data_IF_158534497258
#
_entry.id   IF_158534497258
#
_cell.length_a   1.000
_cell.length_b   1.000
_cell.length_c   1.000
_cell.angle_alpha   90.00
_cell.angle_beta   90.00
_cell.angle_gamma   90.00
#
_symmetry.space_group_name_H-M   'P 1'
#
loop_
_entity.id
_entity.type
_entity.pdbx_description
1 polymer ?
#
# COMPACT_ATOMS: atom_id res chain seq x y z
N UNK A 1 -49.42 1.33 -42.92
CA UNK A 1 -49.55 1.41 -41.90
C UNK A 1 -48.19 1.38 -40.97
N UNK A 2 -47.50 2.02 -40.67
CA UNK A 2 -46.18 1.67 -40.37
C UNK A 2 -45.58 2.55 -39.18
N UNK A 3 -45.61 1.67 -38.19
CA UNK A 3 -45.36 2.38 -36.45
C UNK A 3 -43.69 2.75 -36.32
N UNK A 4 -43.76 4.05 -36.75
CA UNK A 4 -42.01 4.47 -36.22
C UNK A 4 -42.06 4.51 -35.21
N UNK A 5 -41.57 3.27 -34.22
CA UNK A 5 -41.04 3.55 -32.60
C UNK A 5 -40.27 4.71 -32.63
N UNK A 6 -40.02 5.52 -32.02
CA UNK A 6 -38.91 6.77 -32.17
C UNK A 6 -38.08 6.29 -30.58
N UNK A 7 -36.70 5.66 -30.66
CA UNK A 7 -36.42 5.65 -29.41
C UNK A 7 -35.72 6.29 -28.88
N UNK A 8 -36.80 6.76 -27.55
CA UNK A 8 -35.69 8.28 -26.93
C UNK A 8 -34.66 8.13 -26.10
N UNK A 9 -33.34 8.28 -26.66
CA UNK A 9 -32.32 7.74 -26.50
C UNK A 9 -32.53 9.35 -24.81
N UNK A 10 -32.73 7.80 -23.46
CA UNK A 10 -32.73 8.97 -22.60
C UNK A 10 -31.37 8.97 -22.42
N UNK A 11 -31.03 10.49 -22.10
CA UNK A 11 -30.02 11.40 -21.95
C UNK A 11 -29.68 11.10 -20.46
N UNK A 12 -28.12 10.36 -20.80
CA UNK A 12 -27.30 10.04 -19.07
C UNK A 12 -27.98 10.73 -18.53
N UNK A 13 -28.31 10.36 -16.86
CA UNK A 13 -28.78 11.04 -15.82
C UNK A 13 -27.46 12.10 -15.40
N UNK A 14 -27.22 13.04 -15.61
CA UNK A 14 -26.34 13.78 -14.47
C UNK A 14 -25.97 12.84 -13.33
N UNK A 15 -24.87 12.73 -12.94
CA UNK A 15 -23.96 12.43 -11.78
C UNK A 15 -24.38 12.95 -10.57
N UNK A 16 -25.37 12.73 -10.22
CA UNK A 16 -25.78 12.55 -8.93
C UNK A 16 -24.81 13.42 -7.89
N UNK A 17 -24.69 14.84 -7.52
CA UNK A 17 -23.66 15.17 -6.63
C UNK A 17 -24.74 15.46 -5.12
N UNK A 18 -24.31 15.07 -4.23
CA UNK A 18 -24.25 15.45 -3.11
C UNK A 18 -24.23 16.88 -2.78
N UNK A 19 -25.79 16.85 -2.16
CA UNK A 19 -25.88 18.37 -1.36
C UNK A 19 -24.92 18.85 -0.80
N UNK A 20 -24.44 20.01 -0.09
CA UNK A 20 -23.16 20.39 0.81
C UNK A 20 -23.77 20.76 1.71
N UNK A 21 -25.03 20.63 2.14
CA UNK A 21 -25.49 20.83 3.40
C UNK A 21 -25.77 19.56 4.19
N UNK A 22 -25.20 18.20 3.82
CA UNK A 22 -25.25 17.16 4.20
C UNK A 22 -24.07 16.59 4.73
N UNK A 23 -22.90 17.68 4.29
CA UNK A 23 -21.07 17.16 4.38
C UNK A 23 -20.84 17.16 5.58
N UNK A 24 -21.27 17.80 6.45
CA UNK A 24 -21.38 18.23 8.47
C UNK A 24 -21.70 17.00 8.91
N UNK A 25 -22.84 16.26 8.76
CA UNK A 25 -23.66 14.78 9.31
C UNK A 25 -22.76 13.36 8.40
N UNK A 26 -22.42 13.42 7.39
CA UNK A 26 -21.57 12.53 6.77
C UNK A 26 -20.06 12.67 6.94
N UNK A 27 -19.47 14.22 7.37
CA UNK A 27 -18.17 13.96 8.45
C UNK A 27 -18.39 13.53 9.90
N UNK A 28 -19.46 13.68 10.42
CA UNK A 28 -19.35 13.52 11.68
C UNK A 28 -19.38 11.85 11.73
N UNK A 29 -20.20 11.14 10.72
CA UNK A 29 -20.17 9.51 10.66
C UNK A 29 -18.60 9.08 10.71
N UNK A 30 -18.33 9.39 9.05
CA UNK A 30 -16.71 9.27 8.58
C UNK A 30 -15.97 8.99 9.64
N UNK A 31 -15.83 10.45 10.55
CA UNK A 31 -14.78 9.95 11.64
C UNK A 31 -15.12 9.57 12.70
N UNK A 32 -16.05 8.54 12.60
CA UNK A 32 -16.59 7.93 14.33
C UNK A 32 -15.53 6.44 13.76
N UNK A 33 -15.15 6.24 12.71
CA UNK A 33 -14.24 5.02 12.42
C UNK A 33 -12.73 5.25 12.69
N UNK A 34 -12.43 4.25 13.42
CA UNK A 34 -10.31 4.45 13.09
C UNK A 34 -9.87 3.40 11.95
N UNK A 35 -9.42 4.07 10.80
CA UNK A 35 -9.05 3.34 9.75
C UNK A 35 -7.70 2.77 9.94
N UNK A 36 -7.10 3.14 10.78
CA UNK A 36 -5.83 2.59 11.28
C UNK A 36 -5.69 1.01 12.06
N UNK A 37 -6.64 1.45 12.93
CA UNK A 37 -7.35 -0.23 13.46
C UNK A 37 -6.99 -1.43 13.18
N UNK A 38 -7.47 -1.62 12.04
CA UNK A 38 -7.66 -2.51 11.00
C UNK A 38 -6.49 -3.34 10.86
N UNK A 39 -5.56 -2.35 10.20
CA UNK A 39 -4.02 -2.73 9.82
C UNK A 39 -3.00 -2.63 10.68
N UNK A 40 -3.47 -2.03 11.81
CA UNK A 40 -3.05 -2.75 13.74
C UNK A 40 -3.26 -3.80 13.97
N UNK A 41 -4.04 -4.35 14.22
CA UNK A 41 -4.70 -5.68 14.46
C UNK A 41 -4.14 -6.82 13.88
N UNK A 42 -4.02 -6.39 12.45
CA UNK A 42 -3.26 -7.16 11.29
C UNK A 42 -1.53 -7.46 11.66
N UNK A 43 -0.96 -6.77 12.07
CA UNK A 43 0.48 -6.09 12.07
C UNK A 43 0.51 -6.95 13.95
N UNK A 44 -0.28 -6.97 15.02
CA UNK A 44 -0.17 -7.51 16.04
C UNK A 44 -0.75 -8.98 15.48
N UNK A 45 -1.52 -9.53 14.92
CA UNK A 45 -1.89 -10.91 14.68
C UNK A 45 -0.39 -11.58 14.06
N UNK A 46 0.63 -10.83 13.49
CA UNK A 46 1.32 -11.25 12.44
C UNK A 46 3.06 -11.29 13.56
N UNK A 47 2.44 -10.37 14.24
CA UNK A 47 4.01 -9.99 15.05
C UNK A 47 3.45 -11.70 16.30
N UNK A 48 2.16 -12.00 16.62
CA UNK A 48 1.82 -12.96 17.54
C UNK A 48 1.97 -14.01 17.17
N UNK A 49 2.05 -14.24 15.97
CA UNK A 49 2.16 -15.40 14.64
C UNK A 49 3.75 -16.07 14.82
N UNK A 50 4.37 -14.71 14.86
CA UNK A 50 5.97 -14.93 14.59
C UNK A 50 6.60 -15.61 15.97
N UNK A 51 5.98 -14.80 17.66
CA UNK A 51 6.37 -15.17 18.62
C UNK A 51 6.87 -16.19 19.29
N UNK A 52 6.03 -17.28 18.42
CA UNK A 52 5.95 -18.08 19.81
C UNK A 52 5.92 -19.63 19.43
N UNK A 53 6.51 -20.81 19.62
CA UNK A 53 6.53 -22.04 19.64
C UNK A 53 6.27 -22.58 21.50
N UNK A 54 6.03 -21.78 22.69
CA UNK A 54 5.92 -22.30 23.51
C UNK A 54 4.73 -21.91 24.60
N UNK A 55 3.83 -21.61 23.87
CA UNK A 55 2.23 -20.66 24.56
C UNK A 55 0.75 -20.99 24.15
N UNK A 56 1.32 -22.35 23.31
CA UNK A 56 0.13 -22.59 22.60
C UNK A 56 -0.61 -23.93 23.88
N UNK A 57 -1.26 -23.43 24.61
CA UNK A 57 -1.72 -24.37 25.58
C UNK A 57 -3.00 -23.67 25.73
N UNK A 58 -4.09 -23.47 25.21
CA UNK A 58 -5.47 -23.01 25.48
C UNK A 58 -6.56 -22.39 24.66
N UNK A 59 -6.50 -21.96 23.61
CA UNK A 59 -7.74 -22.35 22.09
C UNK A 59 -7.60 -23.04 21.68
N UNK A 60 -8.50 -24.43 22.24
CA UNK A 60 -9.26 -25.12 21.35
C UNK A 60 -10.40 -25.72 21.09
N UNK A 61 -11.38 -24.72 21.52
CA UNK A 61 -13.05 -25.63 21.98
C UNK A 61 -13.83 -24.80 21.62
N UNK A 62 -13.80 -23.43 21.17
CA UNK A 62 -15.00 -22.93 20.58
C UNK A 62 -14.76 -22.77 19.10
N UNK A 63 -13.65 -22.58 18.22
CA UNK A 63 -13.38 -22.55 16.95
C UNK A 63 -12.70 -23.87 16.23
N UNK A 64 -12.93 -24.89 16.17
CA UNK A 64 -12.26 -25.70 16.02
C UNK A 64 -11.80 -26.41 14.27
N UNK A 65 -10.98 -25.83 14.28
CA UNK A 65 -9.53 -25.77 12.81
C UNK A 65 -8.78 -26.76 13.55
N UNK A 66 -8.55 -27.56 13.75
CA UNK A 66 -8.02 -29.01 14.32
C UNK A 66 -6.90 -28.84 13.44
N UNK A 67 -5.80 -27.76 13.29
CA UNK A 67 -4.55 -28.44 12.23
C UNK A 67 -3.69 -29.85 13.79
N UNK A 68 -3.11 -30.76 12.89
CA UNK A 68 -2.60 -31.67 13.95
C UNK A 68 -1.29 -31.30 14.10
N UNK A 69 -0.66 -30.45 13.35
CA UNK A 69 0.87 -29.80 13.27
C UNK A 69 0.65 -28.01 13.65
N UNK A 70 1.84 -27.94 14.65
CA UNK A 70 2.24 -26.49 14.50
C UNK A 70 3.13 -26.27 13.10
N UNK A 71 3.02 -24.90 12.75
CA UNK A 71 3.65 -24.83 11.80
C UNK A 71 5.19 -24.57 11.88
N UNK A 72 6.04 -25.06 10.68
CA UNK A 72 7.69 -24.95 11.18
C UNK A 72 7.69 -23.56 11.04
N UNK A 73 9.24 -23.36 11.30
CA UNK A 73 9.96 -22.13 11.65
C UNK A 73 9.38 -21.68 10.03
N UNK A 74 10.01 -22.32 9.39
CA UNK A 74 10.04 -22.24 7.69
C UNK A 74 8.82 -21.63 6.95
N UNK A 75 7.95 -22.59 7.48
CA UNK A 75 6.52 -21.98 6.98
C UNK A 75 6.01 -20.71 7.64
N UNK A 76 6.37 -20.70 9.16
CA UNK A 76 6.23 -19.58 10.12
C UNK A 76 6.78 -18.10 9.31
N UNK A 77 7.91 -17.94 8.61
CA UNK A 77 8.34 -16.87 8.10
C UNK A 77 8.50 -17.08 6.37
N UNK A 78 7.79 -17.97 5.88
CA UNK A 78 7.00 -18.12 4.61
C UNK A 78 5.58 -17.14 4.35
N UNK A 79 5.04 -17.45 5.91
CA UNK A 79 3.19 -16.75 5.47
C UNK A 79 3.79 -14.97 6.23
N UNK A 80 4.99 -15.09 6.94
CA UNK A 80 5.04 -13.51 7.30
C UNK A 80 5.29 -12.94 6.37
N UNK A 81 5.92 -13.59 4.65
CA UNK A 81 6.44 -13.04 3.70
C UNK A 81 5.52 -12.04 3.45
N UNK A 82 4.42 -13.26 3.00
CA UNK A 82 2.86 -13.23 2.02
C UNK A 82 2.55 -12.35 2.76
N UNK A 83 2.19 -12.26 4.28
CA UNK A 83 0.85 -11.51 5.22
C UNK A 83 1.45 -9.92 5.14
N UNK A 84 2.87 -10.07 5.38
CA UNK A 84 3.52 -8.43 5.93
C UNK A 84 3.06 -7.99 4.55
N UNK A 85 3.49 -8.37 2.96
CA UNK A 85 3.38 -7.64 1.86
C UNK A 85 1.47 -7.19 1.51
N UNK A 86 0.77 -8.17 1.87
CA UNK A 86 -0.66 -7.64 1.41
C UNK A 86 -1.05 -6.91 2.67
N UNK A 87 -0.45 -7.00 4.05
CA UNK A 87 -1.13 -5.59 5.02
C UNK A 87 -0.02 -4.57 4.60
N UNK A 88 1.33 -4.24 4.05
CA UNK A 88 1.67 -3.21 3.70
C UNK A 88 1.30 -2.33 2.18
N UNK A 89 0.32 -3.45 1.64
CA UNK A 89 -0.04 -2.70 0.36
C UNK A 89 -1.48 -2.24 0.74
N UNK A 90 -2.11 -3.04 1.45
CA UNK A 90 -3.94 -2.63 2.50
C UNK A 90 -2.80 -0.97 2.89
N UNK A 91 -2.04 -0.98 3.90
CA UNK A 91 -1.61 0.25 4.48
C UNK A 91 -1.68 1.43 3.84
N UNK A 92 -0.24 1.22 2.47
CA UNK A 92 -0.39 2.23 1.60
C UNK A 92 -1.11 2.98 0.44
N UNK A 93 -2.14 1.40 0.17
CA UNK A 93 -3.51 1.79 -0.28
C UNK A 93 -4.43 2.88 0.39
N UNK A 94 -4.30 2.76 1.70
CA UNK A 94 -5.26 3.60 3.13
C UNK A 94 -5.43 4.59 3.17
N UNK A 95 -3.33 4.62 3.18
CA UNK A 95 -2.93 6.19 3.58
C UNK A 95 -3.13 6.79 2.31
N UNK A 96 -2.76 6.64 1.30
CA UNK A 96 -3.14 7.07 -0.23
C UNK A 96 -4.23 7.99 -0.72
N UNK A 97 -5.09 6.94 -0.45
CA UNK A 97 -6.54 7.06 -0.62
C UNK A 97 -6.80 8.31 0.39
N UNK A 98 -6.84 7.96 1.38
CA UNK A 98 -7.36 9.25 2.52
C UNK A 98 -6.01 10.38 2.30
N UNK A 99 -4.80 10.19 2.15
CA UNK A 99 -4.64 11.75 1.56
C UNK A 99 -5.38 12.19 0.17
N UNK A 100 -5.76 11.45 -0.68
CA UNK A 100 -6.28 11.87 -1.95
C UNK A 100 -7.74 12.13 -1.45
N UNK A 101 -8.12 12.24 -0.60
CA UNK A 101 -9.74 12.61 0.05
C UNK A 101 -9.50 13.99 0.76
N UNK A 102 -8.45 13.66 1.21
CA UNK A 102 -8.44 15.12 2.29
C UNK A 102 -8.00 16.78 1.14
N UNK A 103 -7.30 16.03 -0.03
CA UNK A 103 -6.88 16.85 -1.29
C UNK A 103 -7.42 18.36 -0.93
N UNK A 104 -6.90 19.10 -1.20
CA UNK A 104 -7.05 20.67 -1.46
C UNK A 104 -8.00 21.19 -0.20
N UNK A 105 -7.92 20.95 0.39
CA UNK A 105 -9.45 21.37 1.46
C UNK A 105 -10.45 20.47 1.09
N UNK A 106 -10.66 19.01 0.80
CA UNK A 106 -11.65 19.00 0.05
C UNK A 106 -13.14 18.57 1.42
N UNK A 107 -14.35 19.47 1.00
CA UNK A 107 -15.24 19.69 2.40
C UNK A 107 -15.73 18.16 2.86
N UNK A 108 -15.89 17.33 1.98
CA UNK A 108 -16.61 15.80 2.66
C UNK A 108 -15.38 14.90 2.31
N UNK A 109 -14.52 14.37 2.56
CA UNK A 109 -13.09 13.20 2.17
C UNK A 109 -13.86 12.06 1.98
N UNK A 110 -15.29 12.05 3.16
CA UNK A 110 -16.21 10.31 2.98
C UNK A 110 -15.98 10.44 1.19
N UNK A 111 -17.08 11.54 0.52
CA UNK A 111 -17.60 11.75 -0.46
C UNK A 111 -16.44 11.46 -1.74
N UNK A 112 -15.03 12.16 -1.76
CA UNK A 112 -14.06 12.29 -2.13
C UNK A 112 -13.50 10.37 -1.96
N UNK A 113 -13.23 9.85 -0.96
CA UNK A 113 -12.79 8.50 -0.90
C UNK A 113 -14.11 7.80 -1.73
N UNK A 114 -15.48 7.79 -1.86
CA UNK A 114 -16.24 6.74 -2.54
C UNK A 114 -16.03 7.29 -4.72
N UNK A 115 -15.81 8.79 -4.51
CA UNK A 115 -14.98 8.77 -6.31
C UNK A 115 -13.76 8.17 -6.83
N UNK A 116 -12.66 7.39 -5.53
CA UNK A 116 -11.84 7.26 -5.62
C UNK A 116 -11.67 5.42 -5.63
N UNK A 117 -13.12 4.65 -5.58
CA UNK A 117 -13.16 3.65 -5.49
C UNK A 117 -13.22 2.83 -7.61
N UNK A 118 -13.29 3.80 -8.24
CA UNK A 118 -13.50 3.77 -9.59
C UNK A 118 -11.90 2.64 -10.34
N UNK A 119 -11.79 2.05 -10.76
CA UNK A 119 -10.32 1.07 -10.74
C UNK A 119 -9.10 1.79 -11.80
N UNK A 120 -9.48 2.89 -12.29
CA UNK A 120 -8.63 3.67 -12.94
C UNK A 120 -8.41 4.92 -12.35
N UNK A 121 -9.14 5.65 -11.68
CA UNK A 121 -8.98 6.78 -10.97
C UNK A 121 -8.09 7.17 -10.00
N UNK A 122 -7.65 5.96 -9.04
CA UNK A 122 -7.09 6.37 -8.20
C UNK A 122 -5.50 5.69 -8.38
N UNK A 123 -5.19 4.74 -9.27
CA UNK A 123 -3.91 4.56 -9.99
C UNK A 123 -3.49 6.15 -11.06
N UNK A 124 -4.39 6.67 -11.45
CA UNK A 124 -4.00 7.92 -12.53
C UNK A 124 -3.75 8.96 -11.24
N UNK A 125 -4.59 8.98 -9.93
CA UNK A 125 -4.28 10.13 -9.12
C UNK A 125 -2.93 9.35 -7.36
N UNK A 126 -3.01 8.52 -8.06
CA UNK A 126 -1.40 8.31 -7.13
C UNK A 126 0.10 8.29 -8.50
N UNK A 127 -0.19 7.83 -9.69
CA UNK A 127 0.77 8.78 -10.73
C UNK A 127 1.05 10.19 -10.72
N UNK A 128 0.29 10.53 -10.51
CA UNK A 128 0.44 12.15 -10.71
C UNK A 128 1.05 12.81 -9.35
N UNK A 129 0.45 12.42 -8.05
CA UNK A 129 1.58 12.23 -6.76
C UNK A 129 2.73 11.91 -6.63
N UNK A 130 2.84 11.12 -7.55
CA UNK A 130 4.18 10.28 -7.71
C UNK A 130 4.82 11.41 -8.63
N UNK A 131 4.48 11.85 -9.58
CA UNK A 131 5.31 12.35 -10.65
C UNK A 131 5.70 14.48 -10.18
N UNK A 132 4.89 14.65 -9.03
CA UNK A 132 4.82 16.01 -8.09
C UNK A 132 5.70 15.82 -6.82
N UNK A 133 5.80 14.89 -6.42
CA UNK A 133 6.11 14.46 -5.26
C UNK A 133 7.61 15.25 -4.59
N UNK A 134 7.84 15.91 -5.02
CA UNK A 134 9.44 16.84 -5.03
C UNK A 134 9.01 18.29 -5.37
N UNK A 135 7.96 18.74 -5.54
CA UNK A 135 7.46 20.15 -5.96
C UNK A 135 7.35 20.44 -3.89
N UNK A 136 7.11 21.44 -3.80
CA UNK A 136 6.74 22.13 -3.02
C UNK A 136 5.42 22.19 -2.28
N UNK A 137 4.70 22.52 -3.74
CA UNK A 137 2.86 22.60 -3.54
C UNK A 137 2.65 20.86 -2.89
N UNK A 138 2.99 20.14 -3.76
CA UNK A 138 2.73 18.59 -3.24
C UNK A 138 3.01 18.15 -1.83
N UNK A 139 4.25 18.43 -1.90
CA UNK A 139 4.88 18.36 -0.42
C UNK A 139 4.30 18.86 0.96
N UNK A 140 3.98 20.27 0.42
CA UNK A 140 2.92 21.39 1.56
C UNK A 140 1.69 20.58 1.97
N UNK A 141 1.50 20.17 0.68
CA UNK A 141 -0.26 19.59 1.00
C UNK A 141 -0.20 18.15 1.64
N UNK A 142 0.28 17.41 1.59
CA UNK A 142 1.01 16.25 2.46
C UNK A 142 1.20 16.68 3.95
N UNK A 143 1.64 17.47 4.35
CA UNK A 143 1.87 18.15 5.34
C UNK A 143 0.79 18.80 5.91
N UNK A 144 0.21 19.35 5.29
CA UNK A 144 -1.53 19.84 5.71
C UNK A 144 -1.71 19.24 5.84
N UNK A 145 -1.98 17.71 5.57
CA UNK A 145 -2.80 16.59 5.47
C UNK A 145 -2.59 15.54 6.53
N UNK A 146 -1.32 15.71 6.53
CA UNK A 146 -0.86 14.52 7.77
C UNK A 146 -0.07 14.80 9.11
N UNK A 147 0.31 16.46 8.98
CA UNK A 147 0.45 17.24 10.28
C UNK A 147 -0.14 18.01 10.38
N UNK A 148 -1.09 18.12 9.86
CA UNK A 148 -2.20 19.45 10.14
C UNK A 148 -1.80 20.88 9.78
N UNK A 149 -0.36 20.93 9.18
CA UNK A 149 0.33 22.15 9.03
C UNK A 149 1.50 22.28 7.71
N UNK A 150 1.64 22.41 7.04
CA UNK A 150 2.92 23.34 6.40
C UNK A 150 3.78 24.18 6.62
N UNK A 151 3.32 24.55 7.97
CA UNK A 151 4.13 25.81 8.20
C UNK A 151 5.08 25.06 9.86
N UNK A 152 6.29 25.26 9.60
CA UNK A 152 7.48 25.27 10.58
C UNK A 152 7.03 25.84 11.86
N UNK A 153 6.43 26.99 11.98
CA UNK A 153 6.02 27.85 13.39
C UNK A 153 5.18 27.16 13.71
N UNK A 154 3.85 26.39 13.53
CA UNK A 154 2.47 26.18 14.24
C UNK A 154 2.94 24.49 14.82
N UNK A 155 4.06 24.13 13.41
CA UNK A 155 4.60 22.83 14.41
C UNK A 155 5.48 22.32 15.67
N UNK A 156 6.35 23.38 15.22
CA UNK A 156 7.36 23.50 16.37
C UNK A 156 7.02 24.57 17.84
N UNK A 157 5.64 24.69 17.44
CA UNK A 157 5.18 25.45 18.63
C UNK A 157 4.71 24.52 20.11
N UNK A 158 4.34 23.48 19.05
CA UNK A 158 3.50 22.12 19.59
C UNK A 158 4.77 20.80 19.87
N UNK A 159 5.77 20.40 18.85
CA UNK A 159 6.38 19.71 19.03
C UNK A 159 7.90 20.00 19.83
N UNK A 160 8.80 18.88 20.57
CA UNK A 160 9.67 18.73 20.48
C UNK A 160 10.41 17.79 20.01
N UNK A 161 11.61 18.86 18.64
CA UNK A 161 12.55 17.68 18.16
C UNK A 161 13.63 17.29 18.60
N UNK A 162 13.92 16.15 17.91
CA UNK A 162 15.49 15.65 18.68
C UNK A 162 16.66 16.24 18.34
N UNK A 163 16.34 17.29 16.53
CA UNK A 163 17.85 17.55 16.11
C UNK A 163 16.90 19.23 15.53
N UNK A 164 17.49 20.13 15.08
CA UNK A 164 17.85 21.25 15.06
C UNK A 164 16.93 21.39 13.85
N UNK A 165 17.78 20.80 12.75
CA UNK A 165 16.51 20.68 11.34
C UNK A 165 15.61 19.25 11.26
N UNK A 166 14.84 19.16 12.59
CA UNK A 166 13.66 18.17 13.13
C UNK A 166 12.36 18.31 11.38
N UNK A 167 11.97 19.34 11.36
CA UNK A 167 10.81 20.33 10.58
C UNK A 167 11.64 18.97 9.10
N UNK A 168 12.52 19.40 8.64
CA UNK A 168 13.43 19.44 7.08
C UNK A 168 13.21 17.95 7.26
N UNK A 169 13.84 17.48 8.06
CA UNK A 169 13.89 15.66 8.34
C UNK A 169 12.78 14.75 7.92
N UNK A 170 11.84 15.71 9.36
CA UNK A 170 10.13 14.78 9.13
C UNK A 170 9.37 15.07 7.65
N UNK A 171 9.51 16.58 6.73
CA UNK A 171 9.03 16.87 5.67
C UNK A 171 10.13 15.87 4.54
N UNK A 172 10.74 15.37 4.84
CA UNK A 172 11.74 14.53 3.76
C UNK A 172 11.59 12.96 4.16
N UNK A 173 11.25 12.78 5.39
CA UNK A 173 11.00 11.24 6.23
C UNK A 173 9.26 11.20 5.13
N UNK A 174 8.57 11.84 5.43
CA UNK A 174 7.28 11.75 4.98
C UNK A 174 7.05 11.59 3.17
N UNK A 175 8.16 12.39 2.60
CA UNK A 175 7.96 12.15 0.98
C UNK A 175 8.72 10.98 0.64
N UNK A 176 9.66 10.70 1.42
CA UNK A 176 10.03 9.01 1.14
C UNK A 176 9.05 8.06 1.33
N UNK A 177 8.39 7.94 2.46
CA UNK A 177 7.38 7.01 2.60
C UNK A 177 6.09 7.37 2.04
N UNK A 178 5.82 8.23 1.14
CA UNK A 178 4.85 8.61 0.50
C UNK A 178 5.32 8.35 -1.07
N UNK A 179 6.26 8.29 -1.40
CA UNK A 179 7.12 7.54 -2.46
C UNK A 179 6.99 6.37 -2.14
N UNK A 180 7.31 5.87 -1.54
CA UNK A 180 7.38 3.97 -1.54
C UNK A 180 5.54 3.24 -1.64
N UNK A 181 5.21 3.97 -0.89
CA UNK A 181 3.31 4.27 -0.88
C UNK A 181 3.33 3.89 -2.57
N UNK A 182 3.44 4.76 -2.91
CA UNK A 182 3.09 5.01 -4.62
C UNK A 182 3.58 4.35 -5.67
N UNK A 183 4.88 3.79 -5.41
CA UNK A 183 5.73 2.84 -6.14
C UNK A 183 4.88 1.65 -5.83
N UNK A 184 4.74 1.00 -4.46
CA UNK A 184 3.99 -0.27 -4.21
C UNK A 184 2.94 -0.17 -4.59
N UNK A 185 2.00 0.54 -4.87
CA UNK A 185 0.65 0.38 -5.83
C UNK A 185 0.75 0.40 -7.42
N UNK A 186 1.97 1.19 -7.82
CA UNK A 186 2.01 1.20 -9.35
C UNK A 186 3.11 -0.49 -9.45
N UNK A 187 3.90 -0.99 -8.67
CA UNK A 187 4.70 -1.95 -9.10
C UNK A 187 4.49 -2.98 -8.64
N UNK A 188 3.69 -2.86 -7.77
CA UNK A 188 3.38 -4.15 -6.98
C UNK A 188 2.07 -4.79 -7.35
N UNK A 189 1.30 -4.19 -8.03
CA UNK A 189 -0.22 -4.79 -8.72
C UNK A 189 -0.57 -6.11 -8.16
N UNK A 190 0.48 -6.78 -9.36
CA UNK A 190 0.44 -8.09 -9.90
C UNK A 190 0.48 -9.18 -8.36
N UNK A 191 1.87 -8.68 -7.88
CA UNK A 191 1.47 -9.92 -6.59
C UNK A 191 1.08 -9.31 -5.29
N UNK A 192 -0.02 -8.12 -4.89
CA UNK A 192 -0.83 -8.49 -4.09
C UNK A 192 -2.24 -8.51 -4.72
N UNK A 193 -2.57 -8.12 -5.68
CA UNK A 193 -3.94 -9.27 -6.61
C UNK A 193 -3.61 -10.56 -6.30
N UNK A 194 -2.62 -10.90 -7.07
CA UNK A 194 -2.66 -12.43 -6.71
C UNK A 194 -2.59 -13.22 -5.42
N UNK A 195 -2.12 -12.40 -4.67
CA UNK A 195 -2.32 -12.67 -3.03
C UNK A 195 -3.16 -12.48 -2.06
N UNK A 196 -4.21 -11.02 -2.85
CA UNK A 196 -5.11 -10.87 -2.20
C UNK A 196 -6.86 -11.77 -2.53
N UNK A 197 -6.48 -12.47 -4.03
CA UNK A 197 -7.30 -13.54 -4.44
C UNK A 197 -7.18 -14.82 -3.92
N UNK A 198 -6.20 -14.93 -3.26
CA UNK A 198 -5.72 -16.29 -3.15
C UNK A 198 -5.29 -17.38 -4.16
N UNK A 199 -4.43 -16.41 -5.36
CA UNK A 199 -4.06 -16.82 -6.58
C UNK A 199 -2.71 -17.92 -5.44
N UNK A 200 -1.99 -19.03 -6.66
CA UNK A 200 -1.06 -19.58 -6.18
C UNK A 200 0.06 -18.90 -6.33
N UNK A 201 0.37 -18.23 -5.07
CA UNK A 201 1.84 -17.64 -4.72
C UNK A 201 2.33 -18.84 -4.18
N UNK A 202 3.79 -19.37 -4.49
CA UNK A 202 4.59 -20.23 -3.66
C UNK A 202 6.08 -19.58 -2.94
N UNK A 203 5.28 -19.17 -1.86
CA UNK A 203 6.66 -18.56 -0.55
C UNK A 203 7.73 -19.82 -0.76
N UNK A 204 8.95 -19.05 -0.72
CA UNK A 204 9.93 -20.21 -0.83
C UNK A 204 11.02 -19.27 -0.42
N UNK A 205 12.43 -19.95 -0.29
CA UNK A 205 13.78 -19.20 0.19
C UNK A 205 14.46 -19.65 -1.09
N UNK A 206 15.02 -18.57 -1.90
CA UNK A 206 15.55 -18.81 -2.83
C UNK A 206 16.93 -17.75 -2.55
N UNK A 207 17.89 -18.25 -2.81
CA UNK A 207 19.18 -17.67 -3.66
C UNK A 207 19.47 -17.64 -5.03
N UNK A 208 19.57 -16.16 -5.15
CA UNK A 208 20.43 -16.10 -6.40
C UNK A 208 21.74 -15.21 -6.63
N UNK A 209 22.59 -15.69 -6.99
CA UNK A 209 24.38 -15.25 -7.87
C UNK A 209 24.22 -14.86 -9.02
N UNK A 210 24.99 -13.85 -9.82
CA UNK A 210 25.37 -13.57 -10.83
C UNK A 210 26.71 -13.02 -10.80
N UNK A 211 27.71 -13.50 -11.21
CA UNK A 211 28.96 -13.50 -11.80
C UNK A 211 30.09 -14.34 -10.74
N UNK A 212 31.59 -14.62 -11.47
CA UNK A 212 32.29 -15.90 -10.47
C UNK A 212 32.41 -15.15 -9.15
N UNK A 213 31.81 -15.54 -8.11
CA UNK A 213 31.84 -15.77 -6.74
C UNK A 213 31.78 -14.18 -6.41
N UNK A 214 30.09 -14.28 -5.67
CA UNK A 214 29.98 -12.85 -5.08
C UNK A 214 29.50 -11.69 -5.55
N UNK A 215 29.77 -11.38 -6.61
CA UNK A 215 29.17 -10.00 -7.03
C UNK A 215 27.77 -9.31 -6.74
N UNK A 216 26.55 -9.96 -6.77
CA UNK A 216 25.39 -10.16 -6.50
C UNK A 216 24.75 -11.84 -5.85
N UNK A 217 24.56 -11.71 -4.33
CA UNK A 217 23.68 -12.64 -3.82
C UNK A 217 22.82 -11.90 -3.63
N UNK A 218 21.54 -12.59 -3.37
CA UNK A 218 20.44 -12.41 -2.58
C UNK A 218 19.68 -13.71 -2.09
N UNK A 219 19.64 -14.06 -0.73
CA UNK A 219 19.25 -15.15 -0.43
C UNK A 219 17.92 -14.76 0.88
N UNK A 220 16.95 -15.27 1.15
CA UNK A 220 15.59 -15.06 1.82
C UNK A 220 14.25 -15.80 1.14
N UNK A 221 13.41 -14.73 1.88
CA UNK A 221 11.93 -15.37 1.78
C UNK A 221 11.81 -14.59 0.44
N UNK A 222 10.61 -15.23 -0.19
CA UNK A 222 10.54 -14.78 -1.72
C UNK A 222 9.23 -15.21 -1.93
N UNK A 223 8.12 -14.90 -2.67
CA UNK A 223 6.78 -14.97 -3.32
C UNK A 223 7.23 -14.84 -5.11
N UNK A 224 6.66 -16.28 -5.37
CA UNK A 224 6.68 -16.48 -6.13
C UNK A 224 5.29 -16.10 -7.75
N UNK A 225 4.94 -15.46 -8.14
CA UNK A 225 4.19 -15.67 -9.42
C UNK A 225 3.64 -15.32 -10.91
N UNK A 226 3.21 -16.05 -11.00
CA UNK A 226 3.13 -15.65 -12.96
C UNK A 226 2.40 -14.59 -12.90
N UNK A 227 3.08 -13.51 -13.69
CA UNK A 227 2.55 -12.83 -14.62
C UNK A 227 2.78 -12.39 -16.19
N UNK A 228 1.99 -11.41 -16.55
CA UNK A 228 2.02 -11.26 -18.29
C UNK A 228 2.98 -9.67 -18.41
N UNK A 229 4.20 -10.12 -18.94
CA UNK A 229 4.77 -8.45 -19.17
C UNK A 229 4.56 -8.60 -20.52
N UNK A 230 5.02 -7.28 -21.45
CA UNK A 230 5.04 -6.90 -22.43
C UNK A 230 6.55 -6.39 -22.58
N UNK A 231 7.09 -6.97 -23.72
CA UNK A 231 8.47 -6.92 -24.00
C UNK A 231 8.54 -6.73 -25.40
N UNK A 232 9.22 -5.71 -26.07
CA UNK A 232 9.47 -5.36 -27.52
C UNK A 232 7.77 -5.32 -28.14
N UNK A 233 6.71 -5.19 -27.63
CA UNK A 233 5.61 -5.08 -27.93
C UNK A 233 4.58 -6.38 -27.90
N UNK A 234 5.60 -7.63 -27.32
CA UNK A 234 4.99 -8.94 -27.36
C UNK A 234 4.78 -9.05 -25.53
N UNK A 235 3.27 -9.97 -26.13
CA UNK A 235 2.90 -10.22 -24.34
C UNK A 235 3.54 -11.58 -24.17
N UNK A 236 4.28 -11.50 -22.78
CA UNK A 236 5.04 -12.59 -22.95
C UNK A 236 5.25 -13.05 -21.07
N UNK A 237 4.54 -14.92 -20.73
CA UNK A 237 4.51 -14.87 -19.82
C UNK A 237 5.59 -15.57 -18.88
N UNK A 238 5.73 -14.95 -17.58
CA UNK A 238 7.06 -15.29 -16.98
C UNK A 238 6.68 -15.38 -15.31
N UNK A 239 7.63 -15.83 -15.29
CA UNK A 239 7.59 -16.95 -13.54
C UNK A 239 8.44 -15.33 -12.72
N UNK A 240 7.61 -14.40 -11.91
CA UNK A 240 8.09 -13.63 -11.25
C UNK A 240 8.65 -13.69 -9.74
N UNK A 241 9.79 -14.15 -9.19
CA UNK A 241 10.00 -14.03 -7.84
C UNK A 241 10.32 -12.61 -7.66
N UNK A 242 9.31 -12.17 -6.25
CA UNK A 242 9.94 -10.89 -5.45
C UNK A 242 10.91 -11.33 -4.30
N UNK A 243 12.07 -10.98 -3.85
CA UNK A 243 12.44 -11.18 -2.41
C UNK A 243 11.74 -10.17 -1.48
N UNK A 244 11.09 -11.07 -0.07
CA UNK A 244 10.19 -9.50 0.71
C UNK A 244 11.29 -9.86 2.01
N UNK A 245 11.40 -8.21 1.96
CA UNK A 245 12.26 -8.18 3.62
C UNK A 245 11.09 -7.90 4.63
N UNK A 246 10.51 -8.59 4.72
CA UNK A 246 8.91 -9.09 5.75
C UNK A 246 9.07 -8.06 6.81
N UNK A 247 10.22 -7.86 7.95
CA UNK A 247 10.75 -7.12 8.79
C UNK A 247 10.36 -5.78 8.55
N UNK A 248 11.03 -5.12 7.38
CA UNK A 248 11.03 -4.16 6.83
C UNK A 248 9.60 -3.50 6.33
N UNK A 249 9.08 -4.45 5.81
CA UNK A 249 7.61 -4.67 5.68
C UNK A 249 6.55 -4.30 6.70
N UNK A 250 6.98 -4.88 7.80
CA UNK A 250 6.26 -4.65 9.27
C UNK A 250 6.42 -3.39 9.73
N UNK A 251 7.82 -2.79 9.52
CA UNK A 251 8.14 -1.66 10.34
C UNK A 251 8.05 -0.31 8.97
N UNK A 252 7.80 -0.43 8.27
CA UNK A 252 7.26 0.62 7.31
C UNK A 252 5.67 0.85 7.25
N UNK A 253 5.27 -0.52 7.76
CA UNK A 253 3.56 -0.60 7.58
C UNK A 253 3.16 -0.04 8.89
N UNK A 254 3.77 0.07 10.28
CA UNK A 254 3.92 0.44 11.45
C UNK A 254 4.28 1.94 11.73
N UNK A 255 4.54 2.72 10.64
CA UNK A 255 4.96 3.75 10.54
C UNK A 255 3.84 4.71 9.37
N UNK A 256 3.10 3.64 8.42
CA UNK A 256 1.93 3.81 7.95
C UNK A 256 0.60 4.18 9.00
N UNK A 257 0.88 3.36 10.05
CA UNK A 257 -0.32 3.20 11.08
C UNK A 257 -0.56 4.49 11.78
N UNK A 258 0.53 5.28 11.63
CA UNK A 258 0.97 6.30 12.71
C UNK A 258 1.08 7.15 11.22
N UNK A 259 0.98 7.36 10.56
CA UNK A 259 0.86 8.69 9.56
C UNK A 259 -0.92 8.57 9.21
N UNK A 260 -1.75 7.36 9.23
CA UNK A 260 -3.03 7.38 8.81
C UNK A 260 -3.87 8.07 10.16
N UNK A 261 -3.29 7.95 11.38
CA UNK A 261 -3.99 7.99 12.84
C UNK A 261 -3.34 9.87 12.91
N UNK A 262 -2.56 10.35 12.40
CA UNK A 262 -2.04 11.82 12.33
C UNK A 262 -2.96 12.56 11.52
N UNK A 263 -3.02 11.71 10.17
CA UNK A 263 -3.92 12.31 8.83
C UNK A 263 -4.98 12.54 9.84
N UNK A 264 -5.96 11.22 10.51
CA UNK A 264 -7.66 11.09 10.82
C UNK A 264 -7.72 12.23 11.89
N UNK A 265 -6.62 12.00 12.78
CA UNK A 265 -6.80 13.77 13.81
C UNK A 265 -6.74 14.63 12.95
N UNK A 266 -6.28 15.16 12.08
CA UNK A 266 -5.83 16.57 11.56
C UNK A 266 -7.24 16.57 10.58
N UNK A 267 -7.63 15.63 9.63
CA UNK A 267 -9.31 15.53 9.22
C UNK A 267 -10.46 16.05 10.13
N UNK A 268 -10.34 15.55 10.96
CA UNK A 268 -11.48 15.66 12.25
C UNK A 268 -11.34 16.97 13.20
N UNK A 269 -9.93 17.69 12.95
CA UNK A 269 -9.86 18.37 13.65
C UNK A 269 -10.67 19.62 12.52
N UNK A 270 -9.94 19.59 11.66
CA UNK A 270 -10.20 20.54 10.79
C UNK A 270 -12.05 20.55 10.03
N UNK A 271 -12.71 19.51 9.97
CA UNK A 271 -14.41 19.35 9.89
C UNK A 271 -14.84 19.21 10.71
N UNK A 272 -14.21 18.99 11.92
CA UNK A 272 -15.58 18.72 13.41
C UNK A 272 -15.33 19.58 13.82
N UNK A 273 -13.93 19.96 14.56
CA UNK A 273 -13.08 20.16 15.79
C UNK A 273 -13.12 18.96 16.73
N UNK A 274 -12.41 19.03 17.43
CA UNK A 274 -11.73 17.72 18.44
C UNK A 274 -10.98 16.89 17.85
N UNK A 275 -10.35 16.96 16.68
CA UNK A 275 -8.96 16.36 16.80
C UNK A 275 -8.01 16.04 17.76
N UNK A 276 -7.44 15.21 18.55
CA UNK A 276 -6.67 14.48 19.43
C UNK A 276 -4.86 15.08 18.71
N UNK A 277 -4.50 16.55 18.62
CA UNK A 277 -3.23 16.95 17.92
C UNK A 277 -2.56 16.56 18.75
N UNK A 278 -2.38 15.76 19.88
CA UNK A 278 -1.26 14.97 21.21
C UNK A 278 -0.74 13.67 20.25
N UNK A 279 -1.38 13.32 19.32
CA UNK A 279 -1.34 12.30 18.41
C UNK A 279 -0.59 12.68 17.15
N UNK A 280 -0.27 13.78 16.95
CA UNK A 280 0.53 14.06 15.80
C UNK A 280 1.90 13.14 15.68
N UNK A 281 2.01 12.59 14.30
CA UNK A 281 2.72 11.73 14.09
C UNK A 281 4.54 12.51 13.47
N UNK A 282 5.48 12.10 13.89
CA UNK A 282 6.57 12.93 13.62
C UNK A 282 7.47 11.79 13.02
N UNK A 283 7.95 11.78 12.03
CA UNK A 283 8.58 10.64 11.18
C UNK A 283 9.88 11.18 10.57
N UNK A 284 11.33 11.16 10.97
CA UNK A 284 12.15 11.45 11.45
C UNK A 284 13.15 10.78 10.01
N UNK A 285 13.60 11.12 8.74
CA UNK A 285 14.32 11.10 7.56
C UNK A 285 15.51 9.52 7.95
N UNK A 286 16.48 9.77 9.30
CA UNK A 286 16.77 8.98 9.71
C UNK A 286 16.02 7.94 10.37
N UNK A 287 14.95 7.73 10.61
CA UNK A 287 14.53 6.75 11.32
C UNK A 287 14.00 5.70 9.97
N UNK A 288 13.51 6.23 9.14
CA UNK A 288 13.47 6.11 7.29
C UNK A 288 14.68 4.95 7.01
N UNK A 289 15.87 5.49 7.51
CA UNK A 289 17.06 5.58 6.79
C UNK A 289 17.61 3.91 7.89
N UNK A 290 16.93 4.01 8.98
CA UNK A 290 17.42 3.32 9.64
C UNK A 290 16.92 1.76 9.08
N UNK A 291 15.38 1.93 9.04
CA UNK A 291 14.20 0.62 8.42
C UNK A 291 14.85 0.15 7.52
N UNK A 292 15.35 0.88 6.19
CA UNK A 292 15.79 0.74 5.20
C UNK A 292 16.68 -0.45 4.95
N UNK A 293 18.33 0.37 5.89
CA UNK A 293 19.43 -0.24 6.32
C UNK A 293 19.26 -1.75 7.37
N UNK A 294 18.22 -1.95 8.20
CA UNK A 294 18.15 -2.75 9.13
C UNK A 294 18.42 -4.44 8.40
N UNK A 295 17.79 -4.92 7.33
CA UNK A 295 17.60 -5.78 6.76
C UNK A 295 18.72 -5.72 5.57
N UNK A 296 19.83 -5.21 5.41
CA UNK A 296 20.57 -5.26 3.99
C UNK A 296 22.33 -5.96 4.84
N UNK A 297 21.96 -7.24 4.13
CA UNK A 297 23.38 -7.72 3.96
C UNK A 297 24.50 -7.26 2.61
N UNK A 298 25.63 -7.23 2.96
CA UNK A 298 26.20 -6.69 2.15
C UNK A 298 25.88 -6.99 0.33
N UNK A 299 25.55 -6.41 -0.46
CA UNK A 299 25.42 -6.32 -2.03
C UNK A 299 24.65 -5.56 -2.90
N UNK A 300 24.69 -5.46 -3.81
CA UNK A 300 23.34 -4.83 -5.02
C UNK A 300 21.85 -5.55 -4.66
N UNK A 301 21.34 -4.77 -4.08
CA UNK A 301 19.85 -5.09 -4.19
C UNK A 301 19.22 -5.60 -5.09
N UNK A 302 19.04 -7.03 -5.51
CA UNK A 302 17.69 -7.32 -6.26
C UNK A 302 16.72 -8.00 -5.51
N UNK A 303 15.09 -6.70 -5.80
CA UNK A 303 13.82 -7.29 -5.44
C UNK A 303 13.08 -7.96 -5.70
N UNK A 304 13.30 -8.24 -7.37
CA UNK A 304 12.58 -9.05 -8.17
C UNK A 304 13.67 -9.57 -9.52
N UNK A 305 13.10 -10.69 -9.63
CA UNK A 305 13.91 -11.94 -11.19
C UNK A 305 12.49 -12.46 -11.64
N UNK A 306 12.48 -11.78 -12.91
CA UNK A 306 11.54 -12.94 -13.86
C UNK A 306 12.08 -13.69 -14.80
N UNK A 307 11.78 -15.28 -14.66
CA UNK A 307 12.05 -16.21 -15.24
C UNK A 307 11.14 -15.89 -16.91
N UNK A 308 11.52 -15.85 -17.98
CA UNK A 308 10.39 -15.73 -19.53
C UNK A 308 9.94 -17.36 -19.15
N UNK A 309 8.68 -17.82 -19.17
CA UNK A 309 8.36 -19.00 -19.91
C UNK A 309 8.15 -19.24 -21.23
N UNK A 310 9.21 -19.96 -22.06
CA UNK A 310 8.72 -20.01 -23.62
C UNK A 310 8.42 -21.17 -23.53
N UNK A 311 7.16 -21.44 -24.84
CA UNK A 311 6.56 -22.25 -25.56
C UNK A 311 7.84 -22.71 -26.72
N UNK A 312 8.44 -23.68 -26.36
CA UNK A 312 9.78 -24.04 -27.21
C UNK A 312 8.73 -24.94 -28.31
N UNK A 313 7.69 -25.22 -28.16
CA UNK A 313 6.77 -26.16 -29.29
C UNK A 313 5.57 -25.60 -30.12
N UNK A 314 5.19 -24.88 -29.95
CA UNK A 314 3.56 -24.40 -30.34
C UNK A 314 3.42 -22.78 -30.30
N UNK A 315 3.95 -22.35 -31.96
CA UNK A 315 3.45 -20.81 -31.45
C UNK A 315 2.03 -20.50 -31.42
N UNK A 316 1.60 -20.01 -30.61
CA UNK A 316 0.20 -19.59 -30.02
C UNK A 316 -0.03 -18.74 -31.04
N UNK A 317 -1.83 -19.17 -31.53
CA UNK A 317 -2.40 -18.45 -32.28
C UNK A 317 -1.60 -18.16 -33.49
N UNK A 318 -1.64 -19.10 -34.73
CA UNK A 318 -1.62 -18.61 -36.03
C UNK A 318 -3.16 -17.81 -36.33
N UNK A 319 -3.32 -16.72 -36.59
CA UNK A 319 -4.59 -16.31 -36.97
C UNK A 319 -5.49 -16.62 -38.04
N UNK A 320 -6.12 -17.41 -38.13
CA UNK A 320 -6.95 -17.98 -38.76
C UNK A 320 -7.49 -17.15 -40.12
N UNK A 321 -7.02 -17.32 -41.38
CA UNK A 321 -7.36 -16.23 -42.28
C UNK A 321 -9.29 -15.98 -42.26
N UNK A 322 -9.20 -14.91 -42.25
CA UNK A 322 -10.68 -14.23 -42.54
C UNK A 322 -10.86 -15.05 -44.25
N UNK A 323 -11.86 -15.47 -44.53
CA UNK A 323 -12.08 -16.23 -45.81
C UNK A 323 -13.10 -14.13 -46.41
N UNK A 324 -12.95 -14.38 -47.46
CA UNK A 324 -13.37 -12.85 -48.18
C UNK A 324 -14.98 -13.24 -47.93
#
# INVERSE_FOLDING_TARGET
>A
MGNTASIHVMAAPKPADVDSAEFSSLNEEFYRADPAEVIEHRLWMLAAFLADESTKTGVQEELALSRDEVPSRKDRVQFAALESTLIFHQAAETLLRLCLAHWADAPCPWFEMAKLRQPRVFPQKVAHITSSLDTDETINELLRIVSCSADQGVIEAGVTWRHEDGWERHRQGLRELVRHCCDAIRDGADLYNAGKHGLAILPSEKGMSIGDGDLISVRGPSLTVIERHVQDGDPRWAKVTHWVKYKESVAITARIVSAVRSLWECGKNRRRGGGDLTRLWIFDKEEWDRIRLSDTEFGFHVSTMSEVLFDLEHPMFTPTPSNA
#
